data_IF_916608082280
#
_entry.id   IF_916608082280
#
_cell.length_a   1.000
_cell.length_b   1.000
_cell.length_c   1.000
_cell.angle_alpha   90.00
_cell.angle_beta   90.00
_cell.angle_gamma   90.00
#
_symmetry.space_group_name_H-M   'P 1'
#
loop_
_entity.id
_entity.type
_entity.pdbx_description
1 polymer ?
#
# COMPACT_ATOMS: atom_id res chain seq x y z
N UNK A 1 -7.11 -6.27 -8.58
CA UNK A 1 -6.83 -7.32 -7.67
C UNK A 1 -6.27 -6.54 -6.52
N UNK A 2 -6.43 -7.16 -5.15
CA UNK A 2 -5.78 -6.51 -3.82
C UNK A 2 -4.78 -6.67 -3.78
N UNK A 3 -3.66 -5.66 -3.60
CA UNK A 3 -2.38 -5.49 -2.35
C UNK A 3 -2.40 -5.02 -1.61
N UNK A 4 -1.54 -5.55 -0.51
CA UNK A 4 -1.52 -5.39 1.00
C UNK A 4 -0.30 -4.54 0.28
N UNK A 5 -0.26 -3.28 0.67
CA UNK A 5 1.07 -1.83 0.70
C UNK A 5 1.48 -1.86 2.37
N UNK A 6 3.11 -1.91 2.25
CA UNK A 6 3.32 -1.46 4.20
C UNK A 6 3.74 -0.24 3.71
N UNK A 7 3.05 0.73 5.12
CA UNK A 7 3.87 2.16 4.62
C UNK A 7 3.93 2.63 5.74
N UNK A 8 4.60 3.87 5.87
CA UNK A 8 5.33 3.78 7.07
C UNK A 8 5.44 5.45 7.06
N UNK A 9 4.75 6.05 8.61
CA UNK A 9 3.79 7.11 8.51
C UNK A 9 4.33 7.57 10.09
N UNK A 10 5.70 8.48 10.70
CA UNK A 10 5.83 9.11 11.65
C UNK A 10 6.11 8.14 12.59
N UNK A 11 7.46 7.19 12.12
CA UNK A 11 8.09 6.20 12.74
C UNK A 11 7.22 4.96 12.61
N UNK A 12 6.19 5.19 12.28
CA UNK A 12 5.15 3.40 12.67
C UNK A 12 4.59 2.95 11.30
N UNK A 13 4.86 1.67 11.28
CA UNK A 13 4.82 0.86 9.85
C UNK A 13 3.28 0.09 9.96
N UNK A 14 2.30 0.26 9.25
CA UNK A 14 0.97 -0.54 9.10
C UNK A 14 0.96 -0.95 7.63
N UNK A 15 -0.30 -1.75 8.06
CA UNK A 15 -0.62 -2.13 6.26
C UNK A 15 -1.96 -1.98 5.75
N UNK A 16 -2.12 -1.21 4.29
CA UNK A 16 -2.50 -0.97 3.72
C UNK A 16 -3.81 -1.97 2.89
N UNK A 17 -4.87 -2.62 2.66
CA UNK A 17 -5.23 -3.00 1.57
C UNK A 17 -6.03 -2.28 0.25
N UNK A 18 -5.42 -2.08 -0.58
CA UNK A 18 -5.76 -1.32 -2.06
C UNK A 18 -6.24 -2.24 -3.00
N UNK A 19 -6.98 -1.84 -3.91
CA UNK A 19 -7.88 -2.43 -5.44
C UNK A 19 -6.37 -1.87 -6.64
N UNK A 20 -5.80 -2.17 -7.07
CA UNK A 20 -4.96 -2.06 -8.67
C UNK A 20 -5.38 -3.06 -9.37
N UNK A 21 -4.26 -2.94 -10.48
CA UNK A 21 -4.21 -3.91 -11.36
C UNK A 21 -2.45 -4.23 -11.53
N UNK A 22 -1.57 -3.75 -10.96
CA UNK A 22 -0.15 -4.05 -10.64
C UNK A 22 0.37 -3.47 -9.23
N UNK A 23 1.42 -3.60 -9.13
CA UNK A 23 2.04 -3.28 -7.74
C UNK A 23 2.27 -1.79 -8.13
N UNK A 24 2.69 -1.39 -8.89
CA UNK A 24 2.93 -0.22 -9.03
C UNK A 24 1.69 0.83 -8.85
N UNK A 25 0.83 0.29 -9.90
CA UNK A 25 -0.42 1.64 -9.26
C UNK A 25 -0.80 1.23 -7.74
N UNK A 26 -0.31 -0.13 -6.86
CA UNK A 26 -0.98 -0.34 -5.42
C UNK A 26 -0.50 0.84 -4.73
N UNK A 27 1.04 1.09 -4.98
CA UNK A 27 1.73 1.79 -4.54
C UNK A 27 1.80 3.02 -4.78
N UNK A 28 1.13 3.61 -5.61
CA UNK A 28 0.88 5.10 -6.13
C UNK A 28 -0.63 5.22 -5.59
N UNK A 29 -1.70 4.17 -5.39
CA UNK A 29 -2.90 4.50 -4.59
C UNK A 29 -2.90 4.28 -3.39
N UNK A 30 -2.11 3.61 -2.49
CA UNK A 30 -1.69 3.97 -1.18
C UNK A 30 -1.40 5.12 -0.92
N UNK A 31 -0.31 5.79 -1.65
CA UNK A 31 0.40 7.00 -1.14
C UNK A 31 -0.26 8.49 -1.87
N UNK A 32 -1.20 8.29 -2.43
CA UNK A 32 -2.25 9.46 -2.66
C UNK A 32 -3.64 9.08 -1.18
N UNK A 33 -3.86 7.86 -1.01
CA UNK A 33 -4.33 8.02 0.44
C UNK A 33 -3.91 8.27 1.40
N UNK A 34 -2.43 8.07 1.37
CA UNK A 34 -1.51 8.39 2.89
C UNK A 34 0.10 9.36 2.55
N UNK A 35 -0.82 10.49 1.76
CA UNK A 35 0.30 11.44 1.11
C UNK A 35 1.51 11.58 1.88
N UNK A 36 1.59 11.67 3.18
CA UNK A 36 2.68 11.40 4.26
C UNK A 36 3.40 10.86 4.72
N UNK A 37 3.06 9.44 4.29
CA UNK A 37 3.22 8.15 4.60
C UNK A 37 4.62 8.04 3.27
N UNK A 38 5.57 6.77 3.48
CA UNK A 38 6.53 6.31 2.78
C UNK A 38 5.86 4.67 2.63
N UNK A 39 5.90 4.51 1.35
CA UNK A 39 5.56 3.22 0.97
C UNK A 39 6.87 2.00 0.63
N UNK A 40 6.83 1.21 1.65
CA UNK A 40 8.17 0.63 1.59
C UNK A 40 7.99 -1.26 1.13
N UNK A 41 7.06 -1.64 0.91
CA UNK A 41 6.73 -2.41 0.18
C UNK A 41 5.05 -2.53 -0.58
N UNK A 42 4.76 -3.58 -1.53
CA UNK A 42 3.47 -4.03 -2.02
C UNK A 42 3.77 -5.47 -2.57
N UNK A 43 2.57 -5.93 -1.80
CA UNK A 43 2.73 -7.35 -2.14
C UNK A 43 1.07 -7.64 -2.76
N UNK A 44 0.76 -8.86 -3.73
CA UNK A 44 -0.32 -9.10 -3.86
C UNK A 44 -1.44 -9.82 -2.97
N UNK A 45 -2.49 -9.22 -2.49
CA UNK A 45 -2.91 -10.69 -1.23
C UNK A 45 -4.33 -11.23 -1.78
N UNK A 46 -4.76 -12.48 -1.24
CA UNK A 46 -5.79 -12.45 -1.44
C UNK A 46 -6.76 -12.62 -0.74
N UNK A 47 -6.55 -12.22 0.97
CA UNK A 47 -7.56 -12.08 1.99
C UNK A 47 -8.55 -11.35 1.65
N UNK A 48 -9.56 -12.44 1.78
CA UNK A 48 -11.20 -11.42 1.91
C UNK A 48 -11.04 -11.19 3.20
#
# INVERSE_FOLDING_TARGET
MRFKVILKKNGKEFDEVVIANNKKEAMKVALQNNPEAQALNSDWTFKI
#
